data_IF_002732512549
#
_entry.id   IF_002732512549
#
_cell.length_a   1.000
_cell.length_b   1.000
_cell.length_c   1.000
_cell.angle_alpha   90.00
_cell.angle_beta   90.00
_cell.angle_gamma   90.00
#
_symmetry.space_group_name_H-M   'P 1'
#
loop_
_entity.id
_entity.type
_entity.pdbx_description
1 polymer ?
#
# COMPACT_ATOMS: atom_id res chain seq x y z
N UNK A 1 -1.96 -21.46 26.67
CA UNK A 1 -2.73 -21.59 25.28
C UNK A 1 -1.86 -21.84 24.47
N UNK A 2 -1.79 -23.31 23.87
CA UNK A 2 -0.61 -23.22 22.94
C UNK A 2 -1.86 -22.93 21.21
N UNK A 3 -0.96 -22.28 20.30
CA UNK A 3 -1.77 -21.56 18.75
C UNK A 3 -1.39 -23.01 18.17
N UNK A 4 -1.99 -23.69 17.97
CA UNK A 4 -2.19 -24.88 16.94
C UNK A 4 -1.96 -24.47 15.59
N UNK A 5 -0.76 -24.25 15.32
CA UNK A 5 -0.55 -23.59 13.64
C UNK A 5 -0.31 -24.53 12.69
N UNK A 6 -1.13 -24.79 11.44
CA UNK A 6 -0.81 -26.09 10.27
C UNK A 6 0.68 -25.66 10.25
N UNK A 7 1.36 -27.13 10.49
CA UNK A 7 2.52 -27.34 9.85
C UNK A 7 2.95 -26.96 8.36
N UNK A 8 4.24 -26.63 8.46
CA UNK A 8 4.62 -26.68 6.93
C UNK A 8 4.48 -27.88 5.38
N UNK A 9 4.09 -28.78 6.49
CA UNK A 9 4.09 -30.17 5.29
C UNK A 9 2.47 -30.32 5.07
N UNK A 10 1.73 -29.90 5.91
CA UNK A 10 0.05 -29.29 5.83
C UNK A 10 0.15 -28.25 4.65
N UNK A 11 1.02 -27.63 4.44
CA UNK A 11 0.85 -26.35 3.49
C UNK A 11 1.22 -26.91 2.05
N UNK A 12 2.73 -27.41 2.39
CA UNK A 12 3.18 -27.85 1.09
C UNK A 12 2.17 -29.40 0.30
N UNK A 13 1.35 -30.17 1.16
CA UNK A 13 0.50 -31.00 0.65
C UNK A 13 -0.61 -29.77 0.15
N UNK A 14 -1.18 -29.19 0.91
CA UNK A 14 -1.94 -28.35 0.24
C UNK A 14 -1.75 -27.18 -1.12
N UNK A 15 -0.42 -27.40 -1.21
CA UNK A 15 0.01 -26.27 -2.10
C UNK A 15 0.50 -27.50 -4.05
N UNK A 16 0.26 -28.89 -2.93
CA UNK A 16 0.82 -29.79 -4.21
C UNK A 16 -0.13 -29.86 -4.73
N UNK A 17 -1.87 -30.52 -4.21
CA UNK A 17 -3.21 -30.07 -4.68
C UNK A 17 -3.67 -29.11 -5.04
N UNK A 18 -3.66 -27.91 -4.85
CA UNK A 18 -3.99 -26.57 -5.87
C UNK A 18 -2.99 -25.68 -6.46
N UNK A 19 -2.43 -26.39 -7.64
CA UNK A 19 -1.69 -25.91 -8.13
C UNK A 19 -1.71 -24.61 -9.40
N UNK A 20 -3.56 -24.69 -9.28
CA UNK A 20 -3.85 -23.07 -9.39
C UNK A 20 -3.32 -21.86 -8.43
N UNK A 21 -3.07 -22.34 -7.46
CA UNK A 21 -2.25 -21.19 -6.02
C UNK A 21 -0.59 -21.02 -6.64
N UNK A 22 -0.29 -19.80 -6.10
CA UNK A 22 0.92 -19.29 -5.62
C UNK A 22 1.59 -18.44 -4.47
N UNK A 23 2.31 -18.48 -4.46
CA UNK A 23 2.93 -17.32 -3.39
C UNK A 23 3.41 -16.06 -3.96
N UNK A 24 2.84 -15.14 -3.76
CA UNK A 24 3.15 -14.09 -4.34
C UNK A 24 3.16 -12.40 -2.98
N UNK A 25 3.81 -11.81 -3.52
CA UNK A 25 4.35 -10.98 -3.09
C UNK A 25 3.09 -9.35 -3.46
N UNK A 26 2.19 -9.13 -2.73
CA UNK A 26 1.56 -8.11 -3.04
C UNK A 26 2.23 -6.54 -3.12
N UNK A 27 1.28 -6.25 -4.29
CA UNK A 27 1.69 -4.74 -4.55
C UNK A 27 1.90 -3.81 -3.86
N UNK A 28 2.79 -2.98 -3.28
CA UNK A 28 3.00 -2.18 -1.63
C UNK A 28 1.99 -0.95 -2.30
N UNK A 29 1.62 -0.32 -3.60
CA UNK A 29 1.12 0.77 -4.11
C UNK A 29 -0.30 0.00 -3.82
N UNK A 30 -1.37 0.36 -2.90
CA UNK A 30 -2.51 -0.20 -2.80
C UNK A 30 -3.12 0.96 -3.71
N UNK A 31 -4.55 0.18 -4.38
CA UNK A 31 -5.29 0.29 -5.46
C UNK A 31 -5.94 1.96 -5.14
N UNK A 32 -6.06 1.80 -3.84
CA UNK A 32 -6.55 3.16 -3.06
C UNK A 32 -5.26 4.58 -3.63
N UNK A 33 -4.27 4.11 -3.12
CA UNK A 33 -3.49 5.69 -3.87
C UNK A 33 -3.62 5.86 -5.29
N UNK A 34 -3.30 5.05 -6.27
CA UNK A 34 -3.33 5.09 -7.88
C UNK A 34 -4.74 5.71 -8.02
N UNK A 35 -6.23 5.18 -7.43
CA UNK A 35 -7.40 5.52 -7.73
C UNK A 35 -7.13 7.46 -7.11
N UNK A 36 -6.56 7.47 -5.85
CA UNK A 36 -6.62 8.33 -5.52
C UNK A 36 -6.29 9.89 -6.41
N UNK A 37 -5.37 9.20 -6.87
CA UNK A 37 -4.22 10.39 -7.94
C UNK A 37 -5.04 10.98 -9.16
N UNK A 38 -5.99 11.31 -8.89
CA UNK A 38 -6.78 12.09 -10.07
C UNK A 38 -7.19 13.47 -10.18
N UNK A 39 -7.38 13.77 -11.28
CA UNK A 39 -7.63 14.88 -11.18
C UNK A 39 -8.13 16.01 -10.08
N UNK A 40 -9.65 15.45 -10.11
CA UNK A 40 -10.32 16.43 -8.72
C UNK A 40 -9.39 16.41 -7.93
N UNK A 41 -8.90 14.95 -6.84
CA UNK A 41 -8.39 15.07 -5.74
C UNK A 41 -6.83 16.00 -5.40
N UNK A 42 -6.54 16.00 -7.39
CA UNK A 42 -5.24 16.89 -7.04
C UNK A 42 -5.75 18.19 -6.92
N UNK A 43 -6.38 19.02 -7.83
CA UNK A 43 -7.23 20.31 -7.59
C UNK A 43 -7.84 20.32 -6.61
N UNK A 44 -8.39 19.63 -5.29
CA UNK A 44 -8.69 20.01 -4.36
C UNK A 44 -7.84 20.19 -3.72
N UNK A 45 -6.76 19.51 -3.66
CA UNK A 45 -5.53 19.35 -2.78
C UNK A 45 -4.65 20.79 -2.98
N UNK A 46 -4.65 21.53 -4.03
CA UNK A 46 -4.00 22.69 -4.55
C UNK A 46 -4.77 23.96 -4.36
N UNK A 47 -5.85 23.56 -4.09
CA UNK A 47 -7.15 24.66 -3.96
C UNK A 47 -6.51 25.10 -2.35
N UNK A 48 -7.14 23.59 -1.28
CA UNK A 48 -6.53 23.92 0.12
C UNK A 48 -5.37 24.43 0.21
N UNK A 49 -4.54 23.74 -0.26
CA UNK A 49 -2.90 24.47 0.31
C UNK A 49 -2.97 25.82 -0.13
N UNK A 50 -3.72 26.45 -1.20
CA UNK A 50 -3.22 28.23 -1.98
C UNK A 50 -4.32 28.74 -0.63
N UNK A 51 -5.40 28.60 -0.31
CA UNK A 51 -6.55 29.04 0.75
C UNK A 51 -5.27 28.84 1.80
N UNK A 52 -4.55 28.00 2.72
CA UNK A 52 -3.63 27.90 3.84
C UNK A 52 -3.04 28.85 3.35
N UNK A 53 -1.88 28.83 2.79
CA UNK A 53 -0.42 29.89 2.41
C UNK A 53 -1.75 31.46 2.13
N UNK A 54 -2.51 31.90 1.38
CA UNK A 54 -2.93 32.86 1.25
C UNK A 54 -3.42 33.58 2.98
N UNK A 55 -4.07 32.31 3.99
CA UNK A 55 -4.69 32.58 4.83
C UNK A 55 -3.38 33.07 6.25
N UNK A 56 -2.55 32.44 5.80
CA UNK A 56 -1.15 32.84 7.29
C UNK A 56 0.28 33.42 6.41
N UNK A 57 -0.03 33.36 5.47
CA UNK A 57 1.36 34.06 4.69
C UNK A 57 2.33 33.96 5.17
N UNK A 58 2.77 32.67 4.96
CA UNK A 58 4.26 31.70 5.70
C UNK A 58 5.46 32.75 4.64
N UNK A 59 6.36 33.04 5.53
CA UNK A 59 7.42 33.47 5.02
C UNK A 59 8.18 32.43 4.30
N UNK A 60 8.71 32.37 3.08
CA UNK A 60 9.70 31.28 2.79
C UNK A 60 10.38 30.35 3.38
N UNK A 61 11.06 30.71 4.60
CA UNK A 61 12.10 30.12 5.47
C UNK A 61 11.03 29.00 6.23
N UNK A 62 9.65 28.80 6.27
CA UNK A 62 9.08 28.62 6.71
C UNK A 62 8.05 27.39 6.70
N UNK A 63 8.77 27.23 5.06
CA UNK A 63 7.74 26.27 4.05
C UNK A 63 9.06 25.32 3.99
N UNK A 64 8.95 23.81 4.73
CA UNK A 64 9.78 22.79 4.67
C UNK A 64 8.95 22.00 3.55
N UNK A 65 10.13 21.51 2.50
CA UNK A 65 9.62 20.31 1.77
C UNK A 65 9.79 18.72 2.58
N UNK A 66 8.91 17.84 2.74
CA UNK A 66 8.83 17.14 3.44
C UNK A 66 9.48 15.47 2.81
N UNK A 67 9.88 15.75 1.52
CA UNK A 67 10.90 14.82 0.54
C UNK A 67 11.43 14.04 0.98
N UNK A 68 12.48 14.64 2.14
CA UNK A 68 13.81 14.01 2.75
C UNK A 68 13.76 13.29 3.85
N UNK A 69 12.52 13.44 4.28
CA UNK A 69 11.74 12.14 5.70
C UNK A 69 11.94 10.95 5.08
N UNK A 70 12.70 10.04 5.07
CA UNK A 70 12.60 8.52 4.89
C UNK A 70 11.62 7.71 5.65
N UNK A 71 10.21 8.57 5.93
CA UNK A 71 9.02 7.48 6.50
C UNK A 71 8.94 6.57 5.04
N UNK A 72 9.13 5.77 4.78
CA UNK A 72 8.31 4.92 3.89
C UNK A 72 7.37 4.54 3.88
N UNK A 73 6.32 5.26 3.33
CA UNK A 73 4.54 4.72 3.41
C UNK A 73 4.32 3.25 2.32
N UNK A 74 5.04 2.54 2.27
CA UNK A 74 5.38 1.22 1.36
C UNK A 74 5.74 0.41 2.69
N UNK A 75 5.13 -0.26 3.61
CA UNK A 75 5.37 -1.39 4.16
C UNK A 75 5.51 -2.49 3.37
N UNK A 76 6.98 -3.30 3.22
CA UNK A 76 6.91 -4.48 2.91
C UNK A 76 5.90 -5.56 3.18
N UNK A 77 4.71 -5.89 2.12
CA UNK A 77 3.74 -6.64 2.46
C UNK A 77 3.89 -8.28 2.53
N UNK A 78 3.25 -9.13 3.84
CA UNK A 78 4.46 -10.16 3.86
C UNK A 78 3.10 -11.07 2.37
N UNK A 79 3.78 -12.35 2.23
CA UNK A 79 3.65 -12.96 1.34
C UNK A 79 2.34 -13.55 1.17
N UNK A 80 1.36 -13.47 0.56
CA UNK A 80 -0.12 -14.26 0.63
C UNK A 80 -0.24 -15.13 -0.56
N UNK A 81 -0.86 -16.50 -0.25
CA UNK A 81 -1.29 -17.14 -1.24
C UNK A 81 -2.47 -17.00 -2.64
N UNK A 82 -2.44 -16.46 -3.61
CA UNK A 82 -3.07 -16.12 -4.14
C UNK A 82 -3.38 -16.63 -5.51
N UNK A 83 -4.32 -16.80 -6.39
CA UNK A 83 -4.35 -17.82 -7.45
C UNK A 83 -3.08 -17.25 -8.82
N UNK A 84 -2.78 -18.38 -9.16
CA UNK A 84 -2.24 -18.52 -9.97
C UNK A 84 -2.33 -17.24 -11.50
N UNK A 85 -1.52 -16.17 -11.71
CA UNK A 85 -2.14 -15.83 -13.27
C UNK A 85 -2.69 -14.22 -12.82
N UNK A 86 -3.14 -13.84 -11.48
CA UNK A 86 -3.92 -12.54 -10.83
C UNK A 86 -2.80 -11.85 -10.62
N UNK A 87 -3.17 -10.61 -12.06
CA UNK A 87 -2.38 -9.59 -11.71
C UNK A 87 -1.90 -8.26 -10.52
N UNK A 88 -3.15 -8.05 -10.11
CA UNK A 88 -3.50 -7.50 -9.03
C UNK A 88 -3.90 -8.30 -8.16
N UNK A 89 -2.67 -8.30 -6.72
CA UNK A 89 -2.61 -8.74 -5.65
C UNK A 89 -2.87 -7.81 -4.34
N UNK A 90 -3.75 -7.39 -3.90
CA UNK A 90 -4.25 -5.72 -2.73
C UNK A 90 -3.89 -7.28 -1.55
N UNK A 91 -3.51 -6.72 -0.61
CA UNK A 91 -3.62 -6.97 0.92
C UNK A 91 -5.28 -6.27 1.47
N UNK A 92 -6.01 -7.05 1.54
CA UNK A 92 -6.97 -6.43 2.12
C UNK A 92 -7.03 -6.84 3.64
N UNK A 93 -6.49 -5.86 5.01
CA UNK A 93 -6.39 -6.09 5.75
C UNK A 93 -8.13 -6.39 6.67
#
# INVERSE_FOLDING_TARGET
>A
MEVETATDDWLKGFMSRHKDLTVRKPESTSLSRATCFNKANVSTFFEKLNTVLQRYKFPPHRIFNADETGCSTVTNPPKVIAERGSKQIGQHW
#
